data_IF_125487211960
#
_entry.id   IF_125487211960
#
_cell.length_a   1.000
_cell.length_b   1.000
_cell.length_c   1.000
_cell.angle_alpha   90.00
_cell.angle_beta   90.00
_cell.angle_gamma   90.00
#
_symmetry.space_group_name_H-M   'P 1'
#
loop_
_entity.id
_entity.type
_entity.pdbx_description
1 polymer ?
#
# COMPACT_ATOMS: atom_id res chain seq x y z
N UNK A 1 22.12 17.31 -2.26
CA UNK A 1 21.35 17.74 -1.30
C UNK A 1 20.44 17.38 -0.88
N UNK A 2 19.74 17.46 0.22
CA UNK A 2 19.33 16.51 1.59
C UNK A 2 17.79 17.06 1.41
N UNK A 3 16.47 16.43 0.58
CA UNK A 3 15.45 17.02 0.79
C UNK A 3 14.87 16.19 2.10
N UNK A 4 14.50 16.77 3.26
CA UNK A 4 14.02 16.30 4.42
C UNK A 4 13.04 17.22 5.42
N UNK A 5 12.17 16.00 6.73
CA UNK A 5 11.15 16.80 7.09
C UNK A 5 10.18 17.96 6.92
N UNK A 6 9.77 17.48 5.49
CA UNK A 6 8.71 17.91 4.22
C UNK A 6 7.13 17.30 5.25
N UNK A 7 6.25 17.41 5.10
CA UNK A 7 4.75 17.10 5.06
C UNK A 7 4.25 17.39 4.37
N UNK A 8 3.68 16.36 3.71
CA UNK A 8 2.67 16.20 2.24
C UNK A 8 1.00 15.94 3.04
N UNK A 9 0.70 17.03 3.17
CA UNK A 9 -0.99 16.50 3.54
C UNK A 9 -1.39 17.55 5.24
N UNK A 10 -2.05 17.33 5.63
CA UNK A 10 -2.63 17.68 7.18
C UNK A 10 -3.89 16.50 7.60
N UNK A 11 -3.88 16.99 9.03
CA UNK A 11 -4.89 16.97 9.63
C UNK A 11 -6.18 17.40 9.47
N UNK A 12 -6.17 18.79 8.83
CA UNK A 12 -7.06 19.58 8.16
C UNK A 12 -7.68 18.57 7.22
N UNK A 13 -9.30 19.05 6.73
CA UNK A 13 -9.59 18.71 5.59
C UNK A 13 -9.20 19.36 4.72
N UNK A 14 -9.34 20.80 4.67
CA UNK A 14 -8.28 21.85 3.74
C UNK A 14 -7.15 22.07 3.60
N UNK A 15 -6.26 20.70 4.61
CA UNK A 15 -5.05 20.03 3.84
C UNK A 15 -4.91 18.91 3.39
N UNK A 16 -5.98 18.73 2.63
CA UNK A 16 -6.17 17.42 2.24
C UNK A 16 -5.59 17.39 0.57
N UNK A 17 -4.62 16.47 0.33
CA UNK A 17 -4.31 16.58 -1.11
C UNK A 17 -4.87 16.00 -1.78
N UNK A 18 -5.64 15.87 -3.21
CA UNK A 18 -5.61 14.82 -3.92
C UNK A 18 -5.21 14.39 -5.13
N UNK A 19 -3.93 14.14 -4.89
CA UNK A 19 -2.69 13.38 -5.91
C UNK A 19 -3.61 12.16 -6.39
N UNK A 20 -3.65 12.15 -8.06
CA UNK A 20 -4.92 11.54 -9.05
C UNK A 20 -4.27 11.39 -10.32
N UNK A 21 -4.69 10.37 -11.70
CA UNK A 21 -4.38 10.83 -12.81
C UNK A 21 -3.43 11.45 -13.37
N UNK A 22 -2.14 10.61 -12.57
CA UNK A 22 -0.81 10.54 -13.05
C UNK A 22 -0.11 9.57 -13.64
N UNK A 23 0.51 9.72 -14.91
CA UNK A 23 0.81 8.63 -15.47
C UNK A 23 2.25 7.76 -14.60
N UNK A 24 2.94 8.39 -13.15
CA UNK A 24 3.76 7.65 -13.09
C UNK A 24 3.26 7.08 -11.10
N UNK A 25 3.99 7.60 -10.26
CA UNK A 25 3.40 7.50 -8.94
C UNK A 25 2.60 8.84 -8.50
N UNK A 26 1.73 8.59 -7.66
CA UNK A 26 1.34 10.01 -7.45
C UNK A 26 2.35 10.96 -5.94
N UNK A 27 2.70 10.00 -5.08
CA UNK A 27 4.37 10.22 -4.55
C UNK A 27 5.02 9.38 -4.41
N UNK A 28 6.09 10.24 -4.95
CA UNK A 28 7.59 9.53 -4.87
C UNK A 28 8.80 9.92 -4.24
N UNK A 29 8.93 9.42 -3.15
CA UNK A 29 9.96 10.00 -2.32
C UNK A 29 11.40 8.83 -2.88
N UNK A 30 12.25 9.40 -3.34
CA UNK A 30 13.60 9.07 -3.45
C UNK A 30 14.72 8.98 -2.77
N UNK A 31 15.96 8.41 -2.56
CA UNK A 31 16.91 8.22 -1.89
C UNK A 31 17.58 9.64 -0.98
N UNK A 32 17.24 10.60 -1.81
CA UNK A 32 17.31 12.15 -0.96
C UNK A 32 16.30 12.35 -0.10
N UNK A 33 15.22 11.95 0.04
CA UNK A 33 14.37 12.54 0.64
C UNK A 33 13.49 11.75 1.79
N UNK A 34 14.25 12.06 3.22
CA UNK A 34 13.97 11.46 4.12
C UNK A 34 12.83 12.04 5.18
N UNK A 35 12.60 11.05 5.96
CA UNK A 35 11.78 12.23 7.16
C UNK A 35 10.91 13.06 6.06
N UNK A 36 10.01 12.43 5.59
CA UNK A 36 8.71 13.14 5.28
C UNK A 36 7.23 12.10 5.92
N UNK A 37 6.36 12.96 6.01
CA UNK A 37 5.29 12.82 7.01
C UNK A 37 4.67 12.90 5.26
N UNK A 38 3.31 11.90 4.96
CA UNK A 38 2.58 11.97 4.09
C UNK A 38 1.33 11.43 5.10
N UNK A 39 0.53 13.01 5.35
CA UNK A 39 -0.91 12.34 6.06
C UNK A 39 -2.10 13.09 5.60
N UNK A 40 -3.33 12.58 5.58
CA UNK A 40 -4.65 12.99 5.33
C UNK A 40 -5.07 12.88 3.42
N UNK A 41 -4.03 12.46 2.88
CA UNK A 41 -4.55 12.36 1.22
C UNK A 41 -5.56 11.86 0.97
N UNK A 42 -6.01 11.76 -0.06
CA UNK A 42 -6.62 11.03 -1.19
C UNK A 42 -5.61 10.94 -2.62
N UNK A 43 -4.94 9.55 -2.76
CA UNK A 43 -4.20 9.38 -3.76
C UNK A 43 -4.44 8.08 -4.42
N UNK A 44 -5.19 8.19 -5.72
CA UNK A 44 -5.42 7.65 -6.79
C UNK A 44 -7.05 7.49 -7.04
N UNK A 45 -7.84 8.92 -6.25
CA UNK A 45 -9.42 8.54 -5.81
C UNK A 45 -9.46 10.02 -6.37
N UNK A 46 -10.81 10.27 -6.80
CA UNK A 46 -11.53 11.84 -6.70
C UNK A 46 -11.78 12.30 -5.35
N UNK A 47 -12.10 13.58 -5.42
CA UNK A 47 -11.86 14.09 -4.42
C UNK A 47 -12.82 13.80 -2.95
N UNK A 48 -14.36 13.04 -3.65
CA UNK A 48 -15.14 11.95 -2.53
C UNK A 48 -14.23 10.91 -2.17
N UNK A 49 -13.58 10.74 -2.58
CA UNK A 49 -12.61 8.85 -2.47
C UNK A 49 -13.43 7.80 -2.53
N UNK A 50 -14.59 8.13 -3.23
CA UNK A 50 -15.31 7.02 -3.85
C UNK A 50 -15.11 6.30 -5.38
N UNK A 51 -14.44 7.24 -6.29
CA UNK A 51 -14.16 6.91 -7.52
C UNK A 51 -12.87 6.95 -7.85
N UNK A 52 -12.22 5.80 -8.82
CA UNK A 52 -10.83 6.31 -9.13
C UNK A 52 -10.67 7.26 -10.21
N UNK A 53 -9.56 8.04 -9.91
CA UNK A 53 -8.99 8.66 -10.63
C UNK A 53 -7.26 8.11 -10.91
N UNK A 54 -6.63 7.39 -11.60
CA UNK A 54 -5.47 6.29 -11.18
C UNK A 54 -4.36 7.13 -11.67
N UNK A 55 -3.37 6.64 -10.48
CA UNK A 55 -2.11 6.95 -10.77
C UNK A 55 -1.52 5.80 -11.44
N UNK A 56 -0.10 5.81 -11.61
CA UNK A 56 0.78 4.29 -11.97
C UNK A 56 0.54 3.66 -10.59
N UNK A 57 1.21 4.04 -9.80
CA UNK A 57 1.12 3.73 -7.87
C UNK A 57 0.80 5.01 -7.64
N UNK A 58 0.38 4.63 -6.33
CA UNK A 58 0.37 5.16 -4.80
C UNK A 58 0.83 6.37 -4.25
N UNK A 59 1.96 5.76 -3.81
CA UNK A 59 2.91 5.91 -3.25
C UNK A 59 4.33 5.11 -3.13
N UNK A 60 5.46 5.82 -3.61
CA UNK A 60 6.38 4.71 -3.79
C UNK A 60 7.58 5.72 -2.78
N UNK A 61 8.39 4.33 -1.57
CA UNK A 61 9.34 4.88 -1.27
C UNK A 61 10.50 4.38 -1.96
N UNK A 62 11.23 4.90 -2.78
CA UNK A 62 12.27 4.43 -3.07
C UNK A 62 13.94 4.64 -2.97
N UNK A 63 14.51 3.77 -2.42
CA UNK A 63 15.73 4.43 -0.70
C UNK A 63 16.20 4.79 -0.25
N UNK A 64 14.06 5.88 0.12
CA UNK A 64 13.98 6.85 1.05
C UNK A 64 13.75 6.11 2.78
N UNK A 65 14.64 6.91 3.47
CA UNK A 65 14.29 6.32 4.88
C UNK A 65 13.81 7.41 5.50
N UNK A 66 13.23 6.54 6.95
CA UNK A 66 12.31 7.38 8.10
C UNK A 66 11.36 8.25 8.10
N UNK A 67 10.22 7.14 6.89
CA UNK A 67 9.03 8.56 6.23
C UNK A 67 8.29 8.04 7.27
N UNK A 68 7.22 8.55 6.91
CA UNK A 68 5.91 8.15 7.76
C UNK A 68 4.49 8.59 6.93
N UNK A 69 3.81 6.69 6.22
CA UNK A 69 2.96 7.24 5.57
C UNK A 69 1.68 7.47 6.17
N UNK A 70 1.00 7.63 6.82
CA UNK A 70 -0.28 7.88 7.28
C UNK A 70 -0.05 8.46 8.77
N UNK A 71 -0.96 8.04 9.64
CA UNK A 71 -0.78 8.26 11.32
C UNK A 71 -1.77 7.37 11.98
N UNK A 72 -2.37 7.45 13.24
CA UNK A 72 -2.90 6.93 14.53
C UNK A 72 -4.26 7.19 14.38
N UNK A 73 -4.58 8.69 13.73
CA UNK A 73 -5.88 9.38 13.85
C UNK A 73 -6.75 8.67 12.33
N UNK A 74 -7.66 8.96 12.46
CA UNK A 74 -8.88 9.36 11.27
C UNK A 74 -8.50 10.32 10.36
N UNK A 75 -7.76 11.74 11.12
CA UNK A 75 -7.72 12.96 9.88
C UNK A 75 -6.12 12.57 9.51
N UNK A 76 -5.22 11.64 9.73
CA UNK A 76 -3.85 11.24 9.64
C UNK A 76 -3.83 10.19 8.52
N UNK A 77 -4.74 9.66 8.20
CA UNK A 77 -5.22 8.70 7.28
C UNK A 77 -5.20 9.11 6.06
N UNK A 78 -3.82 7.96 4.85
CA UNK A 78 -4.26 8.44 3.78
C UNK A 78 -5.15 7.26 3.62
N UNK A 79 -6.14 7.89 2.11
CA UNK A 79 -6.91 6.98 1.24
C UNK A 79 -5.81 6.51 -0.24
N UNK A 80 -5.31 5.44 -0.50
CA UNK A 80 -4.43 5.25 -1.24
C UNK A 80 -5.37 3.79 -2.24
N UNK A 81 -5.75 4.64 -3.50
CA UNK A 81 -6.73 2.99 -4.05
C UNK A 81 -7.10 3.67 -5.06
N UNK A 82 -7.76 2.95 -6.14
CA UNK A 82 -8.01 2.89 -7.48
C UNK A 82 -6.35 3.54 -8.12
N UNK A 83 -5.07 3.18 -7.81
CA UNK A 83 -3.85 3.08 -8.46
C UNK A 83 -4.16 1.73 -9.74
N UNK A 84 -3.62 1.86 -10.61
CA UNK A 84 -3.10 0.88 -11.60
C UNK A 84 -2.61 -0.43 -11.12
N UNK A 85 -1.72 -0.18 -10.68
CA UNK A 85 -0.43 -0.79 -9.81
C UNK A 85 -0.52 -1.08 -8.60
N UNK A 86 0.27 -0.73 -7.61
CA UNK A 86 0.41 -0.96 -5.92
C UNK A 86 -0.21 0.47 -5.65
N UNK A 87 -0.79 0.13 -4.37
CA UNK A 87 -0.83 1.30 -3.29
C UNK A 87 0.56 2.01 -2.59
N UNK A 88 0.93 1.50 -2.11
CA UNK A 88 2.25 1.51 -1.74
C UNK A 88 3.55 0.39 -1.87
N UNK A 89 4.71 1.16 -2.26
CA UNK A 89 5.80 0.45 -3.04
C UNK A 89 7.17 0.78 -1.55
N UNK A 90 7.53 0.17 -1.18
CA UNK A 90 8.93 0.44 -0.59
C UNK A 90 10.20 -0.81 -1.24
N UNK A 91 10.71 0.03 -2.00
CA UNK A 91 11.98 -0.82 -2.61
C UNK A 91 13.49 -0.42 -2.41
N UNK A 92 14.10 -0.69 -2.58
CA UNK A 92 15.93 -0.48 -2.35
C UNK A 92 16.19 -0.56 -0.70
N UNK A 93 17.30 -1.00 -0.70
CA UNK A 93 18.34 -1.24 0.69
C UNK A 93 18.10 0.36 1.01
N UNK A 94 17.92 1.50 0.42
CA UNK A 94 18.10 2.74 1.10
C UNK A 94 16.94 3.02 2.25
N UNK A 95 15.56 2.42 1.51
CA UNK A 95 14.52 2.48 2.45
C UNK A 95 14.58 1.67 3.69
N UNK A 96 15.01 2.69 4.73
CA UNK A 96 15.08 1.97 6.14
C UNK A 96 14.21 2.80 6.87
N UNK A 97 13.43 2.31 8.07
CA UNK A 97 12.98 2.88 9.46
C UNK A 97 11.81 3.31 8.68
N UNK A 98 10.98 3.02 7.90
CA UNK A 98 9.75 3.41 7.13
C UNK A 98 8.20 2.83 7.69
N UNK A 99 7.84 3.67 8.02
CA UNK A 99 6.17 3.35 8.97
C UNK A 99 4.92 3.29 8.20
N UNK A 100 4.19 2.59 7.81
CA UNK A 100 3.11 3.03 6.46
C UNK A 100 1.82 2.64 7.71
N UNK A 101 1.07 3.39 8.64
CA UNK A 101 -0.05 3.28 9.41
C UNK A 101 -1.02 3.81 9.03
N UNK A 102 -2.02 3.24 9.81
CA UNK A 102 -4.09 4.00 9.71
C UNK A 102 -4.08 4.15 8.40
N UNK A 103 -3.43 3.98 7.40
CA UNK A 103 -3.98 3.88 6.05
C UNK A 103 -4.85 2.91 5.59
N UNK A 104 -6.29 3.46 4.59
CA UNK A 104 -6.85 2.57 3.64
C UNK A 104 -6.32 2.08 2.46
N UNK A 105 -6.03 1.49 1.89
CA UNK A 105 -5.58 0.65 1.04
C UNK A 105 -6.18 -0.31 -0.04
N UNK A 106 -6.83 0.11 -1.33
CA UNK A 106 -8.03 -0.44 -1.98
C UNK A 106 -9.09 -0.45 -1.81
N UNK A 107 -9.66 0.21 -0.75
CA UNK A 107 -10.83 0.42 -0.43
C UNK A 107 -11.30 2.17 -1.19
N UNK A 108 -12.40 2.47 -0.68
CA UNK A 108 -13.65 3.60 -0.66
C UNK A 108 -12.80 4.60 0.48
N UNK A 109 -13.36 5.37 0.86
CA UNK A 109 -13.22 6.60 1.88
C UNK A 109 -13.36 5.56 3.42
N UNK A 110 -14.64 4.70 3.18
CA UNK A 110 -15.46 4.30 4.30
C UNK A 110 -14.73 3.07 4.81
N UNK A 111 -13.91 2.62 3.79
CA UNK A 111 -13.90 1.35 4.45
C UNK A 111 -14.05 0.07 4.13
N UNK A 112 -15.11 0.13 3.28
CA UNK A 112 -16.76 -1.10 3.17
C UNK A 112 -16.85 -1.30 1.60
N UNK A 113 -16.21 -0.81 0.97
CA UNK A 113 -16.64 -1.43 -0.81
C UNK A 113 -14.73 -0.79 -0.84
N UNK A 114 -14.65 -2.05 -2.19
CA UNK A 114 -13.33 -2.02 -2.85
C UNK A 114 -13.23 -1.17 -3.57
N UNK A 115 -12.18 -0.39 -4.03
CA UNK A 115 -11.55 0.30 -4.93
C UNK A 115 -10.29 0.30 -5.19
N UNK A 116 -10.40 -0.96 -5.98
CA UNK A 116 -9.01 -1.86 -6.03
C UNK A 116 -8.10 -0.96 -6.88
N UNK A 117 -6.48 -1.08 -6.27
CA UNK A 117 -4.93 -1.11 -6.47
C UNK A 117 -4.97 -2.23 -7.64
N UNK A 118 -4.26 -2.05 -8.33
CA UNK A 118 -3.79 -3.10 -9.76
C UNK A 118 -5.02 -3.65 -10.34
N UNK A 119 -6.33 -2.62 -10.48
CA UNK A 119 -7.32 -3.04 -12.03
C UNK A 119 -6.77 -1.54 -12.86
N UNK A 120 -5.71 -2.16 -13.41
CA UNK A 120 -4.98 -1.18 -14.12
C UNK A 120 -6.51 -0.45 -15.86
N UNK A 121 -6.33 0.64 -15.73
CA UNK A 121 -7.58 1.19 -17.07
C UNK A 121 -8.12 0.21 -18.14
N UNK A 122 -6.80 -0.83 -18.66
CA UNK A 122 -6.91 -1.89 -19.50
C UNK A 122 -7.47 -3.18 -18.96
N UNK A 123 -7.30 -3.66 -17.93
CA UNK A 123 -7.04 -5.20 -17.69
C UNK A 123 -6.43 -5.66 -18.01
N UNK A 124 -4.87 -5.22 -17.50
CA UNK A 124 -3.84 -5.60 -18.68
C UNK A 124 -3.23 -7.16 -17.50
N UNK A 125 -3.88 -7.24 -16.28
CA UNK A 125 -3.37 -8.20 -15.57
C UNK A 125 -1.91 -8.05 -14.78
N UNK A 126 -1.87 -6.48 -14.68
CA UNK A 126 -0.63 -5.80 -13.50
C UNK A 126 -1.40 -6.19 -12.00
N UNK A 127 -0.34 -7.35 -11.38
CA UNK A 127 -0.13 -7.25 -10.42
C UNK A 127 -0.83 -6.19 -9.38
N UNK A 128 -2.10 -6.10 -8.17
CA UNK A 128 -2.04 -5.40 -7.74
C UNK A 128 -2.35 -5.99 -6.14
N UNK A 129 -1.14 -4.90 -5.50
CA UNK A 129 -0.29 -4.88 -4.34
C UNK A 129 -1.15 -4.09 -3.49
N UNK A 130 -1.59 -4.36 -2.60
CA UNK A 130 -1.71 -3.09 -1.00
C UNK A 130 -0.95 -2.69 -1.32
N UNK A 131 0.28 -3.14 -0.36
CA UNK A 131 1.82 -2.75 0.02
C UNK A 131 2.70 -3.94 -0.25
N UNK A 132 4.00 -3.36 -1.19
CA UNK A 132 5.00 -4.01 -1.67
C UNK A 132 6.42 -3.28 -0.94
N UNK A 133 6.82 -4.83 -0.53
CA UNK A 133 8.39 -4.21 -0.08
C UNK A 133 9.30 -5.08 -0.46
N UNK A 134 10.10 -4.83 -1.07
CA UNK A 134 11.17 -6.16 -1.71
C UNK A 134 12.46 -4.99 -2.67
N UNK A 135 13.02 -6.23 -2.67
CA UNK A 135 14.00 -6.22 -3.98
C UNK A 135 14.82 -7.33 -4.03
N UNK A 136 15.19 -7.33 -5.40
CA UNK A 136 16.64 -8.57 -4.99
C UNK A 136 18.17 -8.32 -5.32
N UNK A 137 18.51 -9.10 -3.96
CA UNK A 137 19.47 -8.96 -3.16
C UNK A 137 18.92 -8.07 -2.41
N UNK A 138 19.99 -7.21 -1.42
CA UNK A 138 19.70 -6.76 0.11
C UNK A 138 18.31 -5.87 -0.09
N UNK A 139 17.12 -6.15 0.47
CA UNK A 139 16.39 -5.06 -0.11
C UNK A 139 15.97 -4.15 1.54
N UNK A 140 14.92 -3.53 0.86
CA UNK A 140 14.42 -2.51 2.58
C UNK A 140 14.45 -3.11 3.83
N UNK A 141 14.98 -2.24 5.04
CA UNK A 141 15.17 -2.90 6.47
C UNK A 141 14.10 -2.20 7.51
N UNK A 142 14.14 -2.36 8.05
CA UNK A 142 13.36 -2.13 9.84
C UNK A 142 11.79 -1.31 9.27
N UNK A 143 11.41 -1.89 8.30
CA UNK A 143 9.80 -1.53 7.79
C UNK A 143 8.61 -1.86 9.14
N UNK A 144 8.12 -0.79 9.35
CA UNK A 144 7.30 -0.97 10.35
C UNK A 144 5.86 -1.02 9.03
N UNK A 145 4.50 -2.29 9.69
CA UNK A 145 3.42 -1.69 8.58
C UNK A 145 2.12 -1.91 9.42
N UNK A 146 1.63 -1.11 9.97
CA UNK A 146 0.97 -1.01 10.96
C UNK A 146 0.74 -0.52 12.62
N UNK A 147 1.02 -0.92 13.65
CA UNK A 147 1.37 -0.91 14.68
C UNK A 147 0.23 -1.32 15.75
N UNK A 148 0.91 -1.54 17.14
CA UNK A 148 0.25 -1.81 18.48
C UNK A 148 -0.99 -1.04 19.02
N UNK A 149 -1.02 0.63 18.44
CA UNK A 149 -1.09 1.13 18.97
C UNK A 149 -2.60 1.68 18.89
N UNK A 150 -3.58 2.29 19.31
CA UNK A 150 -5.18 2.16 18.56
C UNK A 150 -5.23 2.69 17.49
N UNK A 151 -5.45 2.20 15.96
CA UNK A 151 -5.48 3.30 15.22
C UNK A 151 -4.50 3.04 14.25
N UNK A 152 -3.49 2.93 14.32
CA UNK A 152 -2.04 1.98 13.67
C UNK A 152 -1.93 1.53 12.81
N UNK A 153 -2.96 0.41 12.94
CA UNK A 153 -3.54 -0.65 11.87
C UNK A 153 -3.90 0.26 10.68
N UNK A 154 -3.50 -0.61 9.86
CA UNK A 154 -3.79 -0.03 7.96
C UNK A 154 -5.38 -1.28 7.94
N UNK A 155 -6.01 -0.81 7.00
CA UNK A 155 -7.09 -1.15 6.51
C UNK A 155 -6.53 -1.44 4.85
N UNK A 156 -5.93 -2.85 4.86
CA UNK A 156 -5.40 -3.43 3.75
C UNK A 156 -6.50 -4.34 2.67
N UNK A 157 -7.13 -3.71 1.90
CA UNK A 157 -8.42 -4.56 1.18
C UNK A 157 -9.13 -4.35 0.16
N UNK A 158 -9.44 -5.23 -0.60
CA UNK A 158 -10.15 -4.58 -1.67
C UNK A 158 -9.04 -4.75 -3.36
N UNK A 159 -7.80 -4.89 -3.00
CA UNK A 159 -6.47 -5.00 -4.05
C UNK A 159 -6.98 -5.92 -4.92
N UNK A 160 -6.27 -5.59 -6.37
CA UNK A 160 -6.95 -6.92 -7.25
C UNK A 160 -6.05 -8.22 -7.09
N UNK A 161 -4.57 -8.00 -6.69
CA UNK A 161 -4.16 -9.57 -6.24
C UNK A 161 -3.28 -9.91 -4.58
N UNK A 162 -2.65 -9.07 -4.13
CA UNK A 162 -1.97 -9.17 -2.91
C UNK A 162 -2.23 -8.37 -1.75
N UNK A 163 -2.37 -8.48 -0.62
CA UNK A 163 -2.49 -7.06 0.38
C UNK A 163 -1.32 -6.80 0.49
N UNK A 164 0.02 -7.76 1.37
CA UNK A 164 1.24 -7.19 1.14
C UNK A 164 2.19 -8.25 0.87
N UNK A 165 2.68 -8.34 -0.18
CA UNK A 165 3.86 -9.09 -0.17
C UNK A 165 5.24 -8.51 -0.38
N UNK A 166 5.99 -9.29 0.59
CA UNK A 166 7.46 -9.17 0.88
C UNK A 166 8.20 -9.97 0.07
N UNK A 167 8.43 -9.48 -0.62
CA UNK A 167 10.05 -10.16 -1.11
C UNK A 167 11.76 -10.00 -0.92
N UNK A 168 12.60 -10.93 -1.36
CA UNK A 168 13.93 -10.81 -1.45
C UNK A 168 14.46 -10.42 0.06
N UNK A 169 15.87 -9.80 0.17
CA UNK A 169 16.43 -10.36 1.44
C UNK A 169 16.09 -8.71 2.36
N UNK A 170 14.82 -9.33 3.04
CA UNK A 170 14.27 -7.94 4.27
C UNK A 170 15.11 -8.83 5.56
N UNK A 171 15.20 -7.18 6.29
CA UNK A 171 15.56 -7.54 7.94
C UNK A 171 14.70 -6.77 8.68
N UNK A 172 14.11 -6.68 9.25
CA UNK A 172 13.37 -6.43 10.78
C UNK A 172 11.96 -5.39 9.68
N UNK A 173 11.35 -6.21 9.02
CA UNK A 173 9.91 -5.94 8.92
C UNK A 173 9.24 -6.11 9.77
N UNK A 174 7.80 -5.28 10.33
CA UNK A 174 6.66 -5.52 11.59
C UNK A 174 5.70 -5.60 11.07
N UNK A 175 4.97 -6.49 10.99
CA UNK A 175 3.44 -6.92 10.57
C UNK A 175 2.39 -6.63 11.40
N UNK A 176 1.56 -5.62 12.23
CA UNK A 176 1.05 -5.46 13.13
C UNK A 176 -0.23 -4.50 13.35
N UNK A 177 -1.49 -5.09 13.69
CA UNK A 177 -2.41 -4.54 14.18
C UNK A 177 -3.34 -4.04 12.60
N UNK A 178 -2.81 -4.77 11.73
CA UNK A 178 -3.53 -4.75 10.26
C UNK A 178 -4.80 -5.65 10.08
N UNK A 179 -5.73 -4.99 9.28
CA UNK A 179 -6.91 -5.45 8.76
C UNK A 179 -6.69 -6.07 7.22
N UNK A 180 -6.97 -7.08 6.55
CA UNK A 180 -6.12 -7.75 5.61
C UNK A 180 -7.52 -8.39 5.16
N UNK A 181 -7.93 -7.93 3.56
CA UNK A 181 -8.90 -8.39 3.21
C UNK A 181 -10.27 -8.41 3.54
N UNK A 182 -11.00 -7.60 4.35
CA UNK A 182 -11.73 -7.59 5.47
C UNK A 182 -12.35 -5.55 5.34
N UNK A 183 -13.36 -5.82 5.80
CA UNK A 183 -13.90 -3.96 5.19
C UNK A 183 -13.40 -3.50 7.01
N UNK A 184 -13.65 -2.49 7.37
CA UNK A 184 -13.03 -1.57 8.39
C UNK A 184 -13.38 -2.18 9.80
N UNK A 185 -14.47 -3.02 9.80
CA UNK A 185 -14.71 -3.60 10.85
C UNK A 185 -13.96 -5.09 11.10
N UNK A 186 -13.45 -5.80 10.56
CA UNK A 186 -12.75 -6.76 10.33
C UNK A 186 -13.73 -8.26 10.24
N UNK A 187 -15.12 -8.25 9.93
CA UNK A 187 -16.25 -8.99 9.73
C UNK A 187 -16.64 -8.98 7.66
N UNK A 188 -16.43 -8.61 7.21
CA UNK A 188 -17.17 -8.92 5.84
C UNK A 188 -15.78 -8.68 5.05
N UNK A 189 -15.84 -9.65 4.37
CA UNK A 189 -14.76 -9.66 3.17
C UNK A 189 -14.99 -8.84 2.17
N UNK A 190 -14.05 -8.43 1.51
CA UNK A 190 -14.05 -7.28 0.09
C UNK A 190 -13.39 -8.15 -0.82
N UNK A 191 -13.38 -9.19 -1.02
CA UNK A 191 -12.43 -9.56 -2.27
C UNK A 191 -12.94 -11.42 -2.65
N UNK A 192 -12.50 -11.42 -3.78
CA UNK A 192 -13.22 -13.37 -4.64
C UNK A 192 -12.16 -13.86 -4.64
N UNK A 193 -10.63 -13.16 -5.09
CA UNK A 193 -9.43 -14.08 -5.24
C UNK A 193 -8.39 -13.32 -5.04
N UNK A 194 -8.04 -13.32 -3.87
CA UNK A 194 -6.38 -12.35 -3.17
C UNK A 194 -6.00 -13.00 -2.14
N UNK A 195 -4.19 -13.09 -2.15
CA UNK A 195 -3.86 -13.33 -1.25
C UNK A 195 -2.99 -12.36 0.04
N UNK A 196 -3.63 -12.43 1.44
CA UNK A 196 -3.80 -11.15 2.01
C UNK A 196 -1.95 -10.91 2.59
N UNK A 197 -1.19 -12.16 2.63
CA UNK A 197 0.11 -11.48 2.84
C UNK A 197 0.92 -12.86 1.94
N UNK A 198 1.60 -12.45 1.14
CA UNK A 198 2.29 -13.16 0.62
C UNK A 198 4.30 -13.21 0.99
N UNK A 199 4.98 -14.25 1.30
CA UNK A 199 6.23 -13.93 1.86
C UNK A 199 7.64 -15.00 0.73
N UNK A 200 8.21 -14.00 0.02
CA UNK A 200 9.31 -14.95 -0.87
C UNK A 200 10.48 -14.86 -0.84
N UNK A 201 11.23 -15.27 -2.21
CA UNK A 201 12.41 -14.80 -2.26
C UNK A 201 12.96 -14.19 -3.35
N UNK A 202 11.85 -14.66 -4.14
CA UNK A 202 12.09 -13.67 -5.61
C UNK A 202 11.16 -13.10 -5.96
N UNK A 203 11.13 -12.14 -6.92
CA UNK A 203 10.09 -10.56 -7.28
C UNK A 203 9.13 -11.53 -7.41
N UNK A 204 8.21 -10.72 -7.24
CA UNK A 204 6.27 -11.43 -7.71
C UNK A 204 6.35 -11.18 -9.11
N UNK A 205 5.64 -12.15 -9.63
CA UNK A 205 5.82 -12.68 -11.39
C UNK A 205 6.75 -13.59 -11.49
N UNK A 206 8.02 -13.86 -11.04
CA UNK A 206 8.73 -14.71 -11.33
C UNK A 206 8.25 -16.24 -11.45
N UNK A 207 8.81 -17.18 -12.11
CA UNK A 207 8.39 -18.15 -12.48
C UNK A 207 7.90 -19.49 -10.89
N UNK A 208 8.60 -18.96 -10.33
CA UNK A 208 8.01 -19.91 -9.05
C UNK A 208 7.00 -19.17 -8.15
N UNK A 209 6.21 -17.72 -8.49
CA UNK A 209 4.95 -17.42 -8.05
C UNK A 209 4.01 -17.74 -8.70
N UNK A 210 4.34 -18.78 -10.26
CA UNK A 210 3.23 -19.05 -10.98
C UNK A 210 2.50 -21.04 -10.12
N UNK A 211 3.50 -21.21 -9.26
CA UNK A 211 3.02 -22.38 -8.25
C UNK A 211 2.02 -21.87 -7.33
N UNK A 212 1.59 -20.80 -6.73
CA UNK A 212 1.05 -19.98 -6.32
C UNK A 212 -0.14 -19.54 -6.95
N UNK A 213 -0.54 -18.85 -8.49
CA UNK A 213 -1.19 -18.98 -9.04
C UNK A 213 -2.27 -19.99 -9.95
N UNK A 214 -1.65 -21.03 -9.50
CA UNK A 214 -2.58 -22.24 -10.37
C UNK A 214 -3.44 -22.88 -8.81
N UNK A 215 -4.08 -22.39 -8.20
CA UNK A 215 -5.30 -22.19 -7.31
C UNK A 215 -6.56 -22.74 -7.98
N UNK A 216 -6.74 -22.07 -9.48
CA UNK A 216 -7.92 -22.54 -9.83
C UNK A 216 -8.60 -23.50 -9.23
N UNK A 217 -10.00 -23.67 -8.81
CA UNK A 217 -10.85 -24.56 -8.50
C UNK A 217 -10.85 -25.43 -7.88
N UNK A 218 -10.49 -25.50 -6.86
CA UNK A 218 -9.90 -26.74 -5.63
C UNK A 218 -9.45 -25.92 -4.44
N UNK A 219 -10.89 -25.98 -3.75
CA UNK A 219 -10.48 -25.89 -2.60
C UNK A 219 -11.97 -25.79 -1.36
N UNK A 220 -12.91 -25.58 -2.07
CA UNK A 220 -14.46 -25.47 -1.27
C UNK A 220 -13.98 -26.09 0.32
N UNK A 221 -13.76 -26.02 1.55
CA UNK A 221 -14.51 -26.41 2.65
C UNK A 221 -15.57 -25.48 3.52
N UNK A 222 -16.67 -26.06 3.42
CA UNK A 222 -17.71 -25.64 4.39
C UNK A 222 -17.61 -24.96 5.46
#
# INVERSE_FOLDING_TARGET
LKISSNTIGGTADAARNIISGNGGAGIELTSSSNATLVQGNFIGTNASGAAKIPNASGVVLNGSANNTIGGTTAAERNLISGNVRTGVQILNAGATDNLVQGNFIGTDVTGTKALANGEGANGDGTAGYGIEVGQIGTGPANITIGGTAQGAGNLISGNSYVGVSLFGTLNGVNLQGNLIGTDVTGRVALHTHFIGLLIGTTSPGSSDDRRYGSFGSQYYFG
#
